data_IF_738635929463
#
_entry.id   IF_738635929463
#
_cell.length_a   1.000
_cell.length_b   1.000
_cell.length_c   1.000
_cell.angle_alpha   90.00
_cell.angle_beta   90.00
_cell.angle_gamma   90.00
#
_symmetry.space_group_name_H-M   'P 1'
#
loop_
_entity.id
_entity.type
_entity.pdbx_description
1 polymer ?
#
# COMPACT_ATOMS: atom_id res chain seq x y z
N UNK A 1 38.41 20.38 19.00
CA UNK A 1 37.62 20.43 18.01
C UNK A 1 39.10 20.45 16.49
N UNK A 2 38.54 19.33 16.22
CA UNK A 2 39.00 18.81 14.55
C UNK A 2 37.89 18.93 13.77
N UNK A 3 37.80 19.55 12.63
CA UNK A 3 38.08 20.37 11.65
C UNK A 3 37.42 19.37 10.08
N UNK A 4 36.67 20.48 9.41
CA UNK A 4 35.88 19.83 8.03
C UNK A 4 36.91 19.86 7.33
N UNK A 5 38.07 18.64 7.30
CA UNK A 5 39.03 18.13 6.64
C UNK A 5 38.68 17.33 5.60
N UNK A 6 37.67 16.12 5.28
CA UNK A 6 37.55 15.43 4.84
C UNK A 6 36.78 14.90 3.50
N UNK A 7 36.08 15.80 3.04
CA UNK A 7 35.23 16.27 2.07
C UNK A 7 36.28 16.07 0.98
N UNK A 8 36.28 15.28 0.22
CA UNK A 8 36.75 15.47 -0.79
C UNK A 8 36.35 15.84 -2.22
N UNK A 9 34.86 16.46 -2.18
CA UNK A 9 33.89 17.07 -2.73
C UNK A 9 33.90 18.37 -3.28
N UNK A 10 35.58 19.04 -3.35
CA UNK A 10 34.86 19.90 -3.90
C UNK A 10 37.00 20.06 -4.31
N UNK A 11 37.12 19.32 -5.20
CA UNK A 11 37.92 19.03 -6.42
C UNK A 11 37.34 19.16 -8.01
N UNK A 12 37.63 20.13 -8.92
CA UNK A 12 37.38 20.83 -9.79
C UNK A 12 37.84 19.80 -10.99
N UNK A 13 38.47 18.57 -10.70
CA UNK A 13 38.53 17.51 -11.27
C UNK A 13 37.56 16.19 -11.74
N UNK A 14 36.53 16.13 -10.60
CA UNK A 14 35.81 15.56 -10.51
C UNK A 14 34.31 15.32 -10.90
N UNK A 15 34.06 15.96 -11.82
CA UNK A 15 32.89 15.93 -12.70
C UNK A 15 31.67 15.85 -12.14
N UNK A 16 31.42 15.96 -10.95
CA UNK A 16 30.02 15.78 -10.07
C UNK A 16 29.37 17.21 -9.83
N UNK A 17 28.75 17.59 -10.60
CA UNK A 17 27.86 18.68 -10.27
C UNK A 17 26.89 18.72 -9.34
N UNK A 18 26.43 17.58 -9.23
CA UNK A 18 25.05 17.36 -7.89
C UNK A 18 25.02 16.15 -7.47
N UNK A 19 25.78 15.78 -5.87
CA UNK A 19 25.18 14.93 -5.02
C UNK A 19 23.94 15.72 -4.13
N UNK A 20 22.76 14.77 -4.59
CA UNK A 20 21.64 14.85 -3.73
C UNK A 20 21.86 13.27 -2.36
N UNK A 21 22.54 13.76 -1.61
CA UNK A 21 22.78 13.11 -0.60
C UNK A 21 21.35 13.10 0.26
N UNK A 22 20.30 12.31 -0.61
CA UNK A 22 19.29 12.13 0.74
C UNK A 22 19.61 11.26 1.42
N UNK A 23 19.11 11.93 3.08
CA UNK A 23 19.26 11.27 4.16
C UNK A 23 18.00 10.33 4.45
N UNK A 24 17.77 9.36 5.13
CA UNK A 24 16.51 9.01 5.79
C UNK A 24 15.75 9.75 5.95
N UNK A 25 16.31 10.93 7.17
CA UNK A 25 15.24 11.89 7.49
C UNK A 25 14.30 12.49 6.66
N UNK A 26 15.20 12.77 5.48
CA UNK A 26 14.76 13.87 4.35
C UNK A 26 13.61 13.00 3.51
N UNK A 27 13.79 11.65 3.03
CA UNK A 27 13.28 10.74 2.60
C UNK A 27 11.80 10.43 3.85
N UNK A 28 11.42 10.18 4.91
CA UNK A 28 10.88 10.32 5.59
C UNK A 28 9.84 11.13 5.91
N UNK A 29 10.44 12.26 6.02
CA UNK A 29 9.81 13.81 6.31
C UNK A 29 8.59 13.92 4.96
N UNK A 30 9.32 13.35 3.63
CA UNK A 30 8.77 13.73 2.06
C UNK A 30 7.43 12.93 2.41
N UNK A 31 7.60 12.04 2.47
CA UNK A 31 6.63 10.37 2.66
C UNK A 31 5.63 10.83 3.77
N UNK A 32 5.89 10.81 4.70
CA UNK A 32 5.05 11.37 6.22
C UNK A 32 4.17 12.82 5.55
N UNK A 33 4.73 13.70 4.85
CA UNK A 33 4.22 15.14 3.78
C UNK A 33 3.09 14.58 3.16
N UNK A 34 3.50 13.11 1.88
CA UNK A 34 2.89 12.72 1.39
C UNK A 34 1.74 12.17 1.77
N UNK A 35 2.06 10.95 2.72
CA UNK A 35 0.63 10.82 3.36
C UNK A 35 -0.43 11.02 4.25
N UNK A 36 0.08 12.42 4.82
CA UNK A 36 -0.68 13.45 5.58
C UNK A 36 -1.47 14.34 4.67
N UNK A 37 -0.92 14.64 3.63
CA UNK A 37 -1.70 15.57 2.73
C UNK A 37 -2.51 15.06 1.46
N UNK A 38 -2.88 14.02 1.20
CA UNK A 38 -3.16 13.37 0.27
C UNK A 38 -4.71 12.87 0.49
N UNK A 39 -5.61 13.05 0.19
CA UNK A 39 -7.23 13.06 0.91
C UNK A 39 -7.04 11.95 -0.55
N UNK A 40 -6.67 10.74 0.07
CA UNK A 40 -6.31 9.17 -0.79
C UNK A 40 -7.76 8.85 -1.04
N UNK A 41 -8.57 7.85 -1.93
CA UNK A 41 -9.86 7.66 -2.00
C UNK A 41 -9.69 6.22 -1.27
N UNK A 42 -10.57 5.87 -0.37
CA UNK A 42 -11.22 4.70 -0.01
C UNK A 42 -10.85 3.40 -1.34
N UNK A 43 -10.18 2.35 -0.96
CA UNK A 43 -10.23 1.47 -1.74
C UNK A 43 -10.83 0.25 -1.46
N UNK A 44 -10.96 -0.95 -2.13
CA UNK A 44 -11.43 -1.92 -2.14
C UNK A 44 -11.29 -3.06 -2.53
N UNK A 45 -10.76 -4.11 -2.12
CA UNK A 45 -10.26 -5.37 -2.56
C UNK A 45 -11.20 -6.78 -2.22
N UNK A 46 -12.38 -7.25 -2.81
CA UNK A 46 -13.26 -8.27 -2.58
C UNK A 46 -12.75 -9.51 -3.05
N UNK A 47 -11.82 -10.53 -1.84
CA UNK A 47 -11.18 -11.83 -2.77
C UNK A 47 -12.50 -12.39 -2.24
N UNK A 48 -12.65 -13.27 -3.38
CA UNK A 48 -13.49 -14.61 -3.16
C UNK A 48 -12.87 -16.11 -2.89
N UNK A 49 -13.51 -16.35 -2.71
CA UNK A 49 -12.95 -18.38 -2.72
C UNK A 49 -12.35 -18.65 -4.02
N UNK A 50 -11.63 -19.98 -4.42
CA UNK A 50 -11.14 -20.42 -5.45
C UNK A 50 -12.37 -21.15 -5.72
N UNK A 51 -12.32 -21.80 -6.61
CA UNK A 51 -13.21 -22.80 -7.54
C UNK A 51 -13.58 -24.38 -6.26
N UNK A 52 -12.14 -24.72 -6.13
CA UNK A 52 -12.33 -25.88 -5.05
C UNK A 52 -12.55 -25.45 -3.83
N UNK A 53 -13.10 -24.78 -3.56
CA UNK A 53 -13.37 -23.75 -1.55
C UNK A 53 -12.06 -24.03 -0.88
N UNK A 54 -11.04 -24.19 -1.23
CA UNK A 54 -9.58 -24.31 -0.59
C UNK A 54 -9.06 -23.14 0.08
N UNK A 55 -8.93 -22.08 -0.93
CA UNK A 55 -7.96 -21.17 -0.44
C UNK A 55 -8.74 -19.74 -1.28
N UNK A 56 -8.15 -18.49 -1.00
CA UNK A 56 -8.83 -17.51 -1.75
C UNK A 56 -8.40 -18.00 -3.13
N UNK A 57 -9.11 -17.14 -3.94
CA UNK A 57 -9.16 -17.07 -5.53
C UNK A 57 -8.63 -15.75 -6.04
N UNK A 58 -9.68 -15.34 -7.23
CA UNK A 58 -9.64 -14.00 -7.89
C UNK A 58 -9.70 -13.16 -6.98
N UNK A 59 -9.00 -11.29 -6.99
CA UNK A 59 -9.63 -10.35 -6.89
C UNK A 59 -10.82 -9.71 -7.44
N UNK A 60 -11.68 -9.53 -6.86
CA UNK A 60 -12.82 -8.58 -7.47
C UNK A 60 -12.79 -7.08 -6.82
N UNK A 61 -12.68 -6.39 -7.97
CA UNK A 61 -13.69 -4.81 -7.42
C UNK A 61 -15.01 -4.81 -6.57
N UNK A 62 -14.99 -4.17 -6.18
CA UNK A 62 -16.51 -3.59 -5.45
C UNK A 62 -17.26 -3.75 -5.95
N UNK A 63 -17.56 -3.18 -7.16
CA UNK A 63 -18.67 -3.19 -8.37
C UNK A 63 -18.67 -4.31 -8.60
N UNK A 64 -17.87 -4.84 -9.38
CA UNK A 64 -18.12 -6.49 -9.37
C UNK A 64 -18.93 -7.44 -8.58
N UNK A 65 -18.72 -7.13 -7.74
CA UNK A 65 -18.96 -7.86 -6.31
C UNK A 65 -20.73 -7.12 -5.83
N UNK A 66 -20.76 -6.15 -6.02
CA UNK A 66 -22.18 -5.38 -6.13
C UNK A 66 -23.08 -6.11 -7.41
N UNK A 67 -22.45 -5.94 -8.31
CA UNK A 67 -23.14 -6.25 -9.87
C UNK A 67 -23.86 -8.27 -9.62
N UNK A 68 -23.06 -8.97 -8.45
CA UNK A 68 -22.97 -9.85 -8.71
C UNK A 68 -24.01 -10.36 -7.58
N UNK A 69 -23.94 -9.64 -6.13
CA UNK A 69 -25.14 -9.58 -4.82
C UNK A 69 -25.69 -8.73 -4.76
N UNK A 70 -26.60 -8.08 -6.21
CA UNK A 70 -27.51 -7.53 -6.41
C UNK A 70 -27.54 -6.30 -5.54
N UNK A 71 -26.47 -5.60 -5.14
CA UNK A 71 -25.82 -4.73 -4.89
C UNK A 71 -25.69 -4.54 -3.12
N UNK A 72 -25.12 -5.79 -2.52
CA UNK A 72 -24.97 -6.02 -1.24
C UNK A 72 -23.77 -5.76 -0.86
N UNK A 73 -22.66 -4.51 -0.20
CA UNK A 73 -21.84 -4.01 0.01
C UNK A 73 -21.31 -4.83 1.79
N UNK A 74 -20.58 -5.52 1.27
CA UNK A 74 -19.98 -6.24 2.69
C UNK A 74 -19.12 -5.21 3.55
N UNK A 75 -18.79 -3.85 3.67
CA UNK A 75 -18.24 -2.77 4.36
C UNK A 75 -19.50 -1.97 5.14
N UNK A 76 -20.59 -2.34 4.46
CA UNK A 76 -21.48 -1.60 5.17
C UNK A 76 -22.26 -2.77 7.09
N UNK A 77 -22.04 -4.07 6.34
CA UNK A 77 -22.98 -5.28 6.89
C UNK A 77 -22.17 -5.19 8.75
N UNK A 78 -22.90 -4.39 9.30
CA UNK A 78 -22.14 -5.31 10.99
C UNK A 78 -21.67 -6.32 11.26
N UNK A 79 -20.83 -6.32 12.05
CA UNK A 79 -19.47 -7.29 12.80
C UNK A 79 -20.71 -8.52 13.59
N UNK A 80 -20.39 -9.27 13.46
CA UNK A 80 -21.76 -10.08 14.38
C UNK A 80 -23.23 -10.79 13.56
N UNK A 81 -23.04 -9.86 12.46
CA UNK A 81 -24.38 -10.38 11.66
C UNK A 81 -24.57 -11.75 11.47
N UNK A 82 -25.94 -12.25 11.77
CA UNK A 82 -26.23 -13.77 11.30
C UNK A 82 -25.75 -14.70 10.49
N UNK A 83 -24.84 -15.48 10.04
CA UNK A 83 -25.20 -15.88 8.71
C UNK A 83 -25.83 -16.07 7.72
N UNK A 84 -27.36 -16.53 8.43
CA UNK A 84 -28.54 -16.56 7.81
C UNK A 84 -29.31 -15.24 7.43
N UNK A 85 -28.81 -13.81 7.14
CA UNK A 85 -29.06 -12.72 6.81
C UNK A 85 -28.66 -12.99 5.45
N UNK A 86 -30.38 -12.61 4.97
CA UNK A 86 -30.37 -12.57 3.38
C UNK A 86 -28.67 -11.98 2.78
N UNK A 87 -28.44 -10.76 3.02
CA UNK A 87 -27.60 -9.92 2.94
C UNK A 87 -26.08 -11.29 2.68
N UNK A 88 -25.78 -11.25 3.78
CA UNK A 88 -24.93 -12.70 4.01
C UNK A 88 -24.90 -14.01 2.62
N UNK A 89 -25.94 -14.20 2.95
CA UNK A 89 -26.41 -15.51 1.83
C UNK A 89 -26.43 -15.04 0.46
N UNK A 90 -26.38 -14.09 -0.25
CA UNK A 90 -25.99 -13.39 -0.95
C UNK A 90 -24.68 -13.38 -1.32
N UNK A 91 -23.51 -12.98 -0.31
CA UNK A 91 -22.38 -12.99 -0.52
C UNK A 91 -21.34 -13.82 -0.39
N UNK A 92 -22.77 -15.20 0.64
CA UNK A 92 -21.71 -16.60 0.19
C UNK A 92 -22.17 -17.25 -1.36
N UNK A 93 -23.36 -16.99 -1.89
CA UNK A 93 -23.51 -17.30 -3.05
C UNK A 93 -22.31 -16.75 -4.28
N UNK A 94 -22.27 -15.49 -4.18
CA UNK A 94 -20.73 -15.05 -4.69
C UNK A 94 -20.13 -15.37 -4.36
N UNK A 95 -19.38 -16.08 -3.45
CA UNK A 95 -18.42 -16.52 -2.89
C UNK A 95 -17.44 -15.45 -2.06
N UNK A 96 -17.61 -14.65 -1.39
CA UNK A 96 -17.25 -13.72 -1.08
C UNK A 96 -16.46 -13.73 0.00
N UNK A 97 -15.39 -14.10 0.23
CA UNK A 97 -14.22 -14.69 1.64
C UNK A 97 -13.80 -13.67 1.99
N UNK A 98 -13.31 -12.69 1.62
CA UNK A 98 -12.53 -11.49 2.54
C UNK A 98 -12.53 -9.99 1.78
N UNK A 99 -13.31 -9.18 2.73
CA UNK A 99 -13.14 -7.64 2.10
C UNK A 99 -11.89 -7.01 2.77
N UNK A 100 -10.63 -6.16 2.17
CA UNK A 100 -10.44 -5.22 2.15
C UNK A 100 -10.47 -3.95 2.08
N UNK A 101 -10.80 -2.86 3.34
CA UNK A 101 -10.88 -1.34 2.62
C UNK A 101 -9.96 -0.38 3.82
N UNK A 102 -9.08 0.53 2.74
CA UNK A 102 -8.38 0.82 3.09
C UNK A 102 -8.06 2.72 2.76
N UNK A 103 -7.77 3.12 3.27
CA UNK A 103 -6.91 4.18 2.49
C UNK A 103 -5.53 4.63 3.26
N UNK A 104 -4.74 4.59 1.99
CA UNK A 104 -3.86 4.84 2.70
C UNK A 104 -2.87 6.25 3.03
N UNK A 105 -2.38 6.46 3.95
CA UNK A 105 -2.39 7.66 4.77
C UNK A 105 -1.53 7.47 6.00
N UNK A 106 -1.10 8.68 6.82
CA UNK A 106 -0.78 8.31 7.99
C UNK A 106 -1.90 8.35 9.40
N UNK A 107 -1.71 6.67 9.73
CA UNK A 107 -2.77 6.12 10.56
C UNK A 107 -3.17 7.94 11.62
N UNK A 108 -4.38 7.44 12.34
CA UNK A 108 -4.63 9.35 13.04
C UNK A 108 -3.64 8.52 14.85
N UNK A 109 -3.68 9.81 15.42
CA UNK A 109 -2.59 9.66 16.64
C UNK A 109 -2.42 8.52 17.56
N UNK A 110 -1.50 8.29 18.17
CA UNK A 110 -0.46 9.40 18.41
C UNK A 110 0.41 9.45 17.61
N UNK A 111 1.35 10.81 18.24
CA UNK A 111 2.24 11.20 17.69
C UNK A 111 3.35 10.79 17.49
N UNK A 112 4.02 9.56 17.80
CA UNK A 112 5.10 8.97 17.14
C UNK A 112 4.88 7.27 16.13
N UNK A 113 4.87 8.22 14.82
CA UNK A 113 4.94 7.33 14.10
C UNK A 113 6.32 6.48 13.80
N UNK A 114 6.48 5.58 13.97
CA UNK A 114 8.05 5.18 13.32
C UNK A 114 8.43 5.44 11.89
N UNK A 115 9.67 5.96 11.06
CA UNK A 115 9.70 6.30 10.12
C UNK A 115 9.57 5.20 9.17
N UNK A 116 8.74 5.74 8.14
CA UNK A 116 8.11 4.81 6.59
C UNK A 116 9.34 4.23 6.11
N UNK A 117 9.98 4.43 5.82
CA UNK A 117 11.58 3.88 5.00
C UNK A 117 13.02 3.68 6.57
N UNK A 118 13.00 2.60 6.76
CA UNK A 118 14.39 2.54 7.17
C UNK A 118 15.54 1.99 6.33
N UNK A 119 16.95 2.65 6.12
CA UNK A 119 17.48 1.90 5.38
C UNK A 119 18.46 1.04 6.43
N UNK A 120 18.51 -0.36 5.97
CA UNK A 120 19.46 -1.10 6.58
C UNK A 120 20.64 -0.67 6.56
N UNK A 121 21.78 -1.21 7.55
CA UNK A 121 23.40 -1.15 7.48
C UNK A 121 23.93 -1.79 5.91
N UNK A 122 23.42 -2.44 5.05
CA UNK A 122 24.03 -2.75 3.68
C UNK A 122 22.79 -1.99 2.74
N UNK A 123 23.16 -0.96 1.95
CA UNK A 123 22.03 -0.49 0.96
C UNK A 123 21.68 -0.62 -0.01
N UNK A 124 21.21 -2.12 0.09
CA UNK A 124 21.01 -2.93 -0.52
C UNK A 124 19.18 -3.29 -0.71
N UNK A 125 18.75 -3.14 0.90
CA UNK A 125 17.62 -3.89 1.31
C UNK A 125 17.12 -2.39 2.11
N UNK A 126 15.79 -2.14 1.86
CA UNK A 126 15.33 -0.98 2.60
C UNK A 126 13.81 -1.77 3.16
N UNK A 127 13.63 -1.39 4.43
CA UNK A 127 12.37 -1.48 5.14
C UNK A 127 11.39 -0.74 4.72
N UNK A 128 10.22 -1.07 4.39
CA UNK A 128 8.98 0.44 3.91
C UNK A 128 7.96 -0.13 5.12
N UNK A 129 7.41 1.02 5.66
CA UNK A 129 6.04 0.76 6.22
C UNK A 129 4.82 1.25 5.48
N UNK A 130 4.10 0.08 5.21
CA UNK A 130 2.76 0.62 4.40
C UNK A 130 1.71 0.54 5.53
N UNK A 131 1.60 2.42 5.38
CA UNK A 131 0.60 2.66 6.55
C UNK A 131 -0.46 3.10 5.78
N UNK A 132 -1.82 3.14 6.17
CA UNK A 132 -3.07 3.77 6.70
C UNK A 132 -3.84 4.42 7.51
N UNK A 133 -4.58 5.04 6.87
CA UNK A 133 -5.21 6.54 8.02
C UNK A 133 -6.86 5.60 8.17
N UNK A 134 -7.15 4.84 7.57
CA UNK A 134 -8.39 3.90 7.53
C UNK A 134 -8.12 2.35 7.32
N UNK A 135 -8.70 1.79 7.73
CA UNK A 135 -8.14 0.01 7.34
C UNK A 135 -9.52 -0.70 8.15
N UNK A 136 -10.12 -1.42 7.34
CA UNK A 136 -11.08 -2.09 7.51
C UNK A 136 -10.91 -4.09 6.77
N UNK A 137 -11.28 -4.72 7.42
CA UNK A 137 -11.28 -6.35 7.33
C UNK A 137 -12.54 -7.02 7.57
N UNK A 138 -13.25 -7.18 6.26
CA UNK A 138 -14.25 -8.08 6.59
C UNK A 138 -13.94 -9.52 6.10
N UNK A 139 -14.41 -10.37 7.24
CA UNK A 139 -14.25 -11.91 6.92
C UNK A 139 -15.62 -12.72 7.02
N UNK A 140 -15.61 -13.37 5.75
CA UNK A 140 -17.06 -14.32 5.82
C UNK A 140 -16.69 -15.68 5.89
N UNK A 141 -17.35 -16.30 7.13
CA UNK A 141 -16.92 -17.48 7.30
C UNK A 141 -18.35 -18.04 7.40
N UNK A 142 -18.56 -19.00 5.91
CA UNK A 142 -19.78 -19.19 5.66
C UNK A 142 -20.56 -20.81 6.36
N UNK A 143 -21.39 -21.21 7.05
CA UNK A 143 -21.55 -22.13 7.85
C UNK A 143 -21.45 -23.21 6.85
N UNK A 144 -20.89 -24.34 7.93
CA UNK A 144 -20.46 -25.77 6.87
C UNK A 144 -19.81 -26.79 8.13
N UNK A 145 -20.29 -28.26 8.04
CA UNK A 145 -20.10 -29.27 8.59
C UNK A 145 -20.20 -29.22 10.07
N UNK A 146 -19.49 -28.33 11.06
CA UNK A 146 -19.85 -28.29 12.56
C UNK A 146 -19.67 -26.80 12.92
N UNK A 147 -19.95 -25.97 11.80
CA UNK A 147 -19.57 -24.31 12.25
C UNK A 147 -20.86 -23.88 11.67
N UNK A 148 -20.79 -23.12 12.98
CA UNK A 148 -22.43 -22.12 12.35
C UNK A 148 -22.27 -20.74 11.33
N UNK A 149 -20.94 -20.33 10.94
CA UNK A 149 -20.26 -19.24 10.42
C UNK A 149 -20.46 -17.93 11.16
N UNK A 150 -19.35 -17.10 10.57
CA UNK A 150 -19.60 -16.04 10.99
C UNK A 150 -19.29 -15.16 9.99
N UNK A 151 -19.67 -13.37 10.62
CA UNK A 151 -19.47 -12.36 10.07
C UNK A 151 -18.33 -11.73 11.01
N UNK A 152 -17.20 -11.36 10.17
CA UNK A 152 -16.40 -10.88 11.40
C UNK A 152 -15.73 -9.57 10.31
N UNK A 153 -16.22 -8.33 11.16
CA UNK A 153 -15.37 -6.87 10.87
C UNK A 153 -14.75 -6.30 11.88
N UNK A 154 -12.90 -6.05 11.37
CA UNK A 154 -11.96 -5.52 12.49
C UNK A 154 -11.74 -4.16 11.76
N UNK A 155 -11.46 -3.44 12.93
CA UNK A 155 -11.07 -1.81 12.29
C UNK A 155 -9.74 -1.64 13.06
N UNK A 156 -8.72 -0.79 12.21
CA UNK A 156 -7.79 -0.16 12.78
C UNK A 156 -8.33 0.99 13.80
N UNK A 157 -9.47 1.72 13.60
CA UNK A 157 -10.45 2.26 14.42
C UNK A 157 -10.71 2.09 15.84
N UNK A 158 -10.53 0.29 16.12
CA UNK A 158 -11.25 0.24 16.64
C UNK A 158 -10.50 -0.28 18.37
N UNK A 159 -10.89 -0.31 19.19
CA UNK A 159 -10.46 0.11 20.77
C UNK A 159 -9.79 -1.86 21.13
N UNK A 160 -9.02 -2.33 21.10
CA UNK A 160 -8.96 -4.00 22.24
C UNK A 160 -8.16 -3.68 23.10
N UNK A 161 -9.00 -4.36 24.06
CA UNK A 161 -7.85 -4.22 25.71
C UNK A 161 -7.46 -2.45 25.72
N UNK A 162 -9.20 -1.87 25.47
CA UNK A 162 -8.98 -0.28 25.58
C UNK A 162 -7.57 0.45 25.09
N UNK A 163 -7.00 0.09 24.47
CA UNK A 163 -5.76 0.66 23.37
C UNK A 163 -6.44 0.62 22.08
N UNK A 164 -5.85 2.15 21.10
CA UNK A 164 -5.85 2.44 20.14
C UNK A 164 -5.04 1.15 19.23
N UNK A 165 -5.41 0.76 18.03
CA UNK A 165 -4.65 0.00 16.52
C UNK A 165 -4.20 0.90 16.41
N UNK A 166 -3.11 0.60 15.62
CA UNK A 166 -2.21 1.10 14.47
C UNK A 166 -1.78 -0.49 13.70
N UNK A 167 -2.09 -0.41 12.90
CA UNK A 167 -1.96 -1.91 11.32
C UNK A 167 -0.90 -1.28 11.24
N UNK A 168 0.41 -1.54 11.31
CA UNK A 168 1.77 -1.02 9.99
C UNK A 168 2.43 -2.24 9.35
N UNK A 169 2.13 -2.45 8.35
CA UNK A 169 2.81 -3.66 7.34
C UNK A 169 3.73 -3.56 7.04
N UNK A 170 4.92 -3.91 7.04
CA UNK A 170 6.77 -4.12 6.59
C UNK A 170 6.64 -4.45 5.48
N UNK A 171 7.65 -3.97 4.11
CA UNK A 171 7.61 -4.63 3.17
C UNK A 171 9.46 -4.76 2.96
N UNK A 172 10.15 -5.51 2.52
CA UNK A 172 11.53 -5.06 2.47
C UNK A 172 11.73 -5.35 0.72
N UNK A 173 12.02 -4.00 0.20
CA UNK A 173 12.02 -3.52 -0.90
C UNK A 173 13.85 -3.94 -1.24
N UNK A 174 14.21 -4.17 -2.68
CA UNK A 174 15.56 -3.53 -2.92
C UNK A 174 16.05 -2.23 -3.03
N UNK A 175 16.84 -1.56 -2.49
CA UNK A 175 17.08 -1.03 -3.24
C UNK A 175 18.21 -1.14 -4.70
N UNK A 176 17.32 -0.63 -5.50
CA UNK A 176 17.95 -0.88 -7.37
C UNK A 176 18.77 0.59 -7.00
N UNK A 177 19.91 0.77 -6.60
CA UNK A 177 20.57 2.29 -7.02
C UNK A 177 20.46 1.68 -9.02
N UNK A 178 18.93 1.96 -9.47
CA UNK A 178 19.60 2.45 -10.77
C UNK A 178 18.80 3.51 -10.85
N UNK A 179 19.82 4.33 -11.57
CA UNK A 179 19.23 5.56 -12.21
C UNK A 179 17.83 5.08 -13.00
N UNK A 180 16.64 5.84 -12.62
CA UNK A 180 15.36 5.31 -13.19
C UNK A 180 16.03 5.83 -14.61
N UNK A 181 16.18 4.59 -16.25
CA UNK A 181 16.86 5.03 -17.32
C UNK A 181 15.99 6.22 -17.63
N UNK A 182 17.05 7.16 -17.94
CA UNK A 182 16.24 8.68 -18.52
C UNK A 182 15.07 8.93 -19.38
N UNK A 183 15.02 7.83 -19.84
CA UNK A 183 13.89 7.42 -20.78
C UNK A 183 12.99 6.19 -20.52
N UNK A 184 13.06 5.66 -19.28
CA UNK A 184 11.85 5.00 -18.83
C UNK A 184 12.48 3.38 -19.30
N UNK A 185 13.02 3.38 -19.99
CA UNK A 185 13.33 1.81 -20.67
C UNK A 185 13.06 0.61 -20.00
N UNK A 186 11.96 0.10 -19.68
CA UNK A 186 11.33 -0.79 -18.79
C UNK A 186 10.29 -1.47 -19.86
N UNK A 187 10.23 -2.79 -19.16
CA UNK A 187 9.50 -3.87 -19.97
C UNK A 187 7.91 -2.88 -20.23
N UNK A 188 7.13 -2.45 -18.84
CA UNK A 188 5.93 -2.24 -18.70
C UNK A 188 6.00 -0.70 -19.25
N UNK A 189 6.94 0.23 -19.44
CA UNK A 189 6.64 1.65 -20.00
C UNK A 189 7.20 1.42 -21.71
N UNK A 190 7.91 0.40 -22.19
CA UNK A 190 7.69 0.01 -23.65
C UNK A 190 6.31 -0.63 -23.79
N UNK A 191 5.74 -0.97 -23.05
CA UNK A 191 4.49 -1.55 -23.73
C UNK A 191 3.04 -0.43 -23.28
N UNK A 192 3.52 0.63 -22.61
CA UNK A 192 2.47 1.68 -22.58
C UNK A 192 3.31 3.17 -22.46
N UNK A 193 3.68 3.36 -23.71
CA UNK A 193 4.33 4.81 -24.57
C UNK A 193 3.63 5.84 -24.09
N UNK A 194 2.09 5.86 -23.97
CA UNK A 194 1.61 7.50 -23.57
C UNK A 194 1.54 7.72 -21.72
N UNK A 195 1.59 6.15 -21.12
CA UNK A 195 2.20 6.79 -19.92
C UNK A 195 3.82 7.07 -19.36
N UNK A 196 4.62 6.18 -20.37
CA UNK A 196 6.01 6.52 -20.86
C UNK A 196 5.70 8.03 -20.66
N UNK A 197 5.70 8.67 -21.93
CA UNK A 197 5.75 10.29 -22.41
C UNK A 197 4.95 10.92 -21.40
N UNK A 198 3.87 10.95 -20.19
CA UNK A 198 3.11 12.01 -19.24
C UNK A 198 4.21 11.67 -18.55
N UNK A 199 5.16 10.29 -17.37
CA UNK A 199 5.84 10.60 -16.81
C UNK A 199 7.19 11.24 -17.17
N UNK A 200 7.79 11.16 -18.17
CA UNK A 200 8.93 12.00 -18.70
C UNK A 200 8.78 13.41 -18.94
N UNK A 201 7.10 13.72 -19.20
CA UNK A 201 7.04 15.41 -18.99
C UNK A 201 6.72 15.67 -17.84
N UNK A 202 6.57 15.07 -16.80
CA UNK A 202 6.29 15.04 -15.17
C UNK A 202 7.69 15.38 -14.64
N UNK A 203 8.08 14.31 -14.80
CA UNK A 203 9.86 14.22 -14.46
C UNK A 203 10.73 15.40 -14.61
N UNK A 204 10.50 16.36 -15.91
CA UNK A 204 11.11 17.31 -16.37
C UNK A 204 11.01 18.36 -15.34
N UNK A 205 9.73 18.34 -14.69
CA UNK A 205 8.90 19.12 -13.87
C UNK A 205 9.28 19.24 -12.44
N UNK A 206 9.52 18.42 -11.95
CA UNK A 206 9.60 17.90 -10.21
C UNK A 206 11.06 18.07 -10.07
N UNK A 207 10.88 18.93 -8.60
CA UNK A 207 12.01 19.00 -7.55
C UNK A 207 13.02 17.53 -7.37
N UNK A 208 13.70 17.46 -6.58
CA UNK A 208 14.56 16.48 -6.84
C UNK A 208 13.80 15.21 -5.46
N UNK A 209 13.70 15.97 -4.54
CA UNK A 209 12.49 15.27 -3.68
C UNK A 209 11.60 14.36 -4.45
N UNK A 210 10.74 14.82 -5.30
CA UNK A 210 9.60 14.05 -5.66
C UNK A 210 10.12 12.45 -6.71
N UNK A 211 10.76 12.80 -7.19
CA UNK A 211 11.42 11.63 -7.91
C UNK A 211 12.04 10.92 -7.53
N UNK A 212 12.78 10.89 -6.21
CA UNK A 212 13.61 9.73 -5.46
C UNK A 212 12.21 9.25 -4.50
N UNK A 213 10.75 9.91 -4.15
CA UNK A 213 9.77 9.22 -3.67
C UNK A 213 8.96 8.14 -5.07
N UNK A 214 9.23 8.61 -6.13
CA UNK A 214 8.48 7.75 -7.53
C UNK A 214 9.68 6.42 -7.22
N UNK A 215 10.88 6.75 -7.65
CA UNK A 215 12.12 5.76 -8.11
C UNK A 215 11.65 4.74 -6.71
N UNK A 216 11.71 4.60 -5.89
CA UNK A 216 11.55 3.70 -4.53
C UNK A 216 10.06 2.81 -5.05
N UNK A 217 8.65 4.07 -5.01
CA UNK A 217 7.77 3.41 -4.98
C UNK A 217 7.58 2.43 -6.26
N UNK A 218 8.57 2.64 -7.35
CA UNK A 218 8.70 1.45 -8.42
C UNK A 218 9.63 0.28 -7.42
N UNK A 219 10.26 0.90 -7.29
CA UNK A 219 11.08 -0.16 -6.55
C UNK A 219 10.97 -1.12 -5.59
N UNK A 220 9.28 -0.98 -4.66
CA UNK A 220 8.23 -1.47 -4.04
C UNK A 220 7.95 -2.67 -5.05
N UNK A 221 7.71 -3.09 -6.11
CA UNK A 221 8.01 -3.61 -7.20
C UNK A 221 8.86 -5.14 -7.20
N UNK A 222 9.87 -4.52 -6.70
CA UNK A 222 10.99 -5.90 -6.72
C UNK A 222 11.02 -6.09 -5.13
N UNK A 223 9.82 -6.11 -4.38
CA UNK A 223 9.17 -6.46 -2.76
C UNK A 223 9.15 -8.01 -2.88
N UNK A 224 9.89 -9.23 -2.14
CA UNK A 224 9.83 -10.37 -1.61
C UNK A 224 9.43 -10.93 -0.46
N UNK A 225 9.50 -9.96 0.86
CA UNK A 225 9.06 -10.21 2.27
C UNK A 225 7.99 -9.14 2.80
N UNK A 226 6.80 -9.55 3.39
CA UNK A 226 6.03 -8.62 4.03
C UNK A 226 5.96 -9.49 5.70
N UNK A 227 5.61 -8.50 6.28
CA UNK A 227 5.50 -8.67 7.71
C UNK A 227 3.68 -8.30 8.00
N UNK A 228 3.08 -8.95 8.48
CA UNK A 228 1.59 -8.28 8.24
C UNK A 228 1.84 -8.04 9.93
N UNK A 229 0.91 -7.29 10.39
CA UNK A 229 1.06 -6.64 11.76
C UNK A 229 0.05 -7.79 12.85
N UNK A 230 -0.06 -8.28 14.55
CA UNK A 230 -0.96 -8.65 14.68
C UNK A 230 -2.13 -8.23 14.93
N UNK A 231 -3.55 -8.87 14.43
CA UNK A 231 -4.75 -8.18 14.37
C UNK A 231 -5.68 -9.33 14.96
N UNK A 232 -6.03 -9.29 16.19
CA UNK A 232 -6.95 -9.71 17.11
C UNK A 232 -8.18 -10.85 16.88
N UNK A 233 -8.21 -11.67 16.75
CA UNK A 233 -9.67 -12.44 15.99
C UNK A 233 -9.07 -12.79 14.44
N UNK A 234 -8.14 -12.44 13.88
CA UNK A 234 -7.42 -12.75 12.66
C UNK A 234 -6.24 -14.34 12.88
N UNK A 235 -6.99 -15.29 12.21
CA UNK A 235 -6.15 -16.98 12.64
C UNK A 235 -5.09 -16.47 11.20
N UNK A 236 -3.76 -17.15 11.71
CA UNK A 236 -3.03 -17.13 10.73
C UNK A 236 -2.71 -18.11 9.65
N UNK A 237 -3.80 -18.92 9.81
CA UNK A 237 -3.75 -19.71 8.72
C UNK A 237 -5.06 -19.49 7.60
N UNK A 238 -5.96 -18.91 8.18
CA UNK A 238 -7.16 -18.38 7.29
C UNK A 238 -7.09 -17.80 6.01
N UNK A 239 -8.07 -17.56 5.88
CA UNK A 239 -7.98 -16.61 4.16
C UNK A 239 -8.15 -15.20 5.19
N UNK A 240 -8.46 -15.05 6.14
CA UNK A 240 -8.29 -13.32 6.03
C UNK A 240 -6.59 -12.86 6.68
N UNK A 241 -5.72 -14.02 6.83
CA UNK A 241 -4.10 -13.67 7.05
C UNK A 241 -3.62 -14.42 5.63
N UNK A 242 -3.85 -14.80 5.15
CA UNK A 242 -3.29 -15.20 3.52
C UNK A 242 -3.87 -14.02 2.41
N UNK A 243 -5.24 -13.14 2.65
CA UNK A 243 -5.40 -12.16 2.23
C UNK A 243 -4.27 -10.68 2.63
N UNK A 244 -3.93 -10.57 3.71
CA UNK A 244 -3.10 -9.44 4.41
C UNK A 244 -1.75 -9.58 3.87
N UNK A 245 -1.61 -11.14 4.19
CA UNK A 245 0.45 -11.61 3.93
C UNK A 245 0.84 -11.74 2.31
N UNK A 246 -0.14 -12.23 1.53
CA UNK A 246 -0.36 -12.29 -0.07
C UNK A 246 -0.46 -10.95 -1.22
N UNK A 247 -1.76 -10.49 -0.86
CA UNK A 247 -2.52 -9.30 -1.94
C UNK A 247 -2.24 -8.19 -0.95
N UNK A 248 -2.57 -7.42 0.10
CA UNK A 248 -2.87 -6.43 0.72
C UNK A 248 -1.56 -5.57 0.14
N UNK A 249 -0.51 -6.14 0.07
CA UNK A 249 0.72 -5.42 -0.34
C UNK A 249 0.70 -4.82 -2.13
N UNK A 250 0.38 -6.15 -2.84
CA UNK A 250 0.39 -5.55 -3.86
C UNK A 250 -0.84 -4.70 -4.67
N UNK A 251 -2.44 -4.23 -3.59
CA UNK A 251 -3.01 -3.77 -3.58
C UNK A 251 -2.61 -2.38 -3.35
N UNK A 252 -2.02 -2.31 -2.03
CA UNK A 252 -1.09 -1.21 -1.52
C UNK A 252 -0.31 -0.39 -2.43
N UNK A 253 0.29 -0.99 -3.53
CA UNK A 253 1.54 -0.13 -4.15
C UNK A 253 0.39 -0.07 -5.41
N UNK A 254 -0.16 -0.84 -6.34
CA UNK A 254 -0.87 -0.11 -6.87
C UNK A 254 -1.92 1.04 -6.92
N UNK A 255 -2.33 1.38 -6.01
CA UNK A 255 -2.79 2.64 -5.15
C UNK A 255 -1.96 3.24 -5.59
N UNK A 256 -1.37 3.70 -4.59
CA UNK A 256 -0.11 4.51 -4.36
C UNK A 256 0.54 4.79 -5.77
N UNK A 257 0.74 3.85 -6.71
CA UNK A 257 1.08 3.94 -8.38
C UNK A 257 0.38 5.05 -8.63
N UNK A 258 -0.75 4.76 -8.70
CA UNK A 258 -1.91 5.26 -9.45
C UNK A 258 -1.93 7.24 -9.47
N UNK A 259 -1.50 7.47 -7.98
CA UNK A 259 -1.63 8.23 -7.56
C UNK A 259 -0.16 9.60 -7.78
N UNK A 260 0.71 8.75 -7.50
CA UNK A 260 2.13 9.69 -7.90
C UNK A 260 2.26 10.17 -9.35
N UNK A 261 1.38 9.19 -10.46
CA UNK A 261 1.37 9.70 -11.66
C UNK A 261 0.09 11.20 -11.65
N UNK A 262 -1.23 10.96 -10.93
CA UNK A 262 -1.75 12.19 -10.82
C UNK A 262 -0.91 13.50 -10.12
N UNK A 263 -0.19 13.48 -9.17
CA UNK A 263 0.31 14.51 -8.35
C UNK A 263 1.51 15.01 -9.18
N UNK A 264 2.32 13.98 -10.52
CA UNK A 264 2.89 15.10 -11.70
C UNK A 264 2.29 15.24 -12.05
N UNK A 265 1.09 14.79 -12.63
CA UNK A 265 0.00 16.14 -13.41
C UNK A 265 0.05 17.01 -12.83
N UNK A 266 -0.85 16.89 -11.45
CA UNK A 266 -1.10 18.76 -11.07
C UNK A 266 0.41 19.90 -10.60
N UNK A 267 1.83 19.50 -10.72
CA UNK A 267 2.67 20.15 -10.75
C UNK A 267 2.72 20.68 -12.25
N UNK A 268 2.36 19.96 -12.73
CA UNK A 268 2.57 20.46 -14.53
C UNK A 268 1.56 21.84 -14.90
N UNK A 269 0.76 22.23 -14.48
CA UNK A 269 -0.79 23.03 -14.65
C UNK A 269 -0.11 24.32 -14.54
N UNK A 270 0.14 25.37 -15.63
CA UNK A 270 0.68 26.59 -15.46
C UNK A 270 -0.60 27.07 -15.08
N UNK A 271 -0.15 28.06 -14.21
CA UNK A 271 -1.49 28.88 -13.17
C UNK A 271 -1.75 29.88 -14.70
N UNK A 272 -3.18 30.09 -14.83
CA UNK A 272 -3.37 30.68 -16.05
C UNK A 272 -3.17 32.38 -14.93
#
# INVERSE_FOLDING_TARGET
MAGAEQSRLSRATDGCDFVVATTQASLNSGLKEFLDKTDQPTTHACLIMNAQGTGLGEALTLDALLQRTDGVNPFTIPHGTSPTDPRIQKLIGARFAVGLQFQIGLPGPPLSLPDVIVLENEATNVIFRLMCSEFAIVVNTPPGGWSEGSWDVYKQSDKVDGKSQTWIFEATVNLRRADLPKNLDTPYYNSHPEEKQAILRALANLSGTAFSLQQLLFDLDSTFVQKVPEIKGIDRGGPAYEALSKYFRDFYIDEAKKKLAIVGNHCCRPRK
#
